data_IF_666558841115
#
_entry.id   IF_666558841115
#
_cell.length_a   1.000
_cell.length_b   1.000
_cell.length_c   1.000
_cell.angle_alpha   90.00
_cell.angle_beta   90.00
_cell.angle_gamma   90.00
#
_symmetry.space_group_name_H-M   'P 1'
#
loop_
_entity.id
_entity.type
_entity.pdbx_description
1 polymer ?
#
# COMPACT_ATOMS: atom_id res chain seq x y z
N UNK A 1 26.83 -71.91 12.63
CA UNK A 1 25.44 -72.68 12.69
C UNK A 1 24.62 -71.37 12.51
N UNK A 2 24.06 -71.07 11.40
CA UNK A 2 24.50 -70.65 10.30
C UNK A 2 23.54 -70.04 9.49
N UNK A 3 23.43 -69.36 8.57
CA UNK A 3 22.65 -68.62 7.62
C UNK A 3 21.16 -68.74 6.79
N UNK A 4 20.78 -67.62 6.80
CA UNK A 4 19.86 -66.93 5.66
C UNK A 4 19.02 -65.88 5.87
N UNK A 5 19.73 -64.98 4.97
CA UNK A 5 19.19 -64.23 3.93
C UNK A 5 18.01 -64.12 3.15
N UNK A 6 17.99 -62.79 3.37
CA UNK A 6 16.75 -62.18 2.19
C UNK A 6 17.60 -60.61 2.29
N UNK A 7 17.17 -60.49 0.86
CA UNK A 7 17.47 -59.23 -0.13
C UNK A 7 16.20 -59.28 -0.99
N UNK A 8 15.65 -57.46 -0.60
CA UNK A 8 15.55 -57.16 -2.21
C UNK A 8 15.68 -55.70 -2.07
N UNK A 9 15.94 -55.49 -3.52
CA UNK A 9 16.12 -53.93 -4.25
C UNK A 9 15.96 -52.69 -3.77
N UNK A 10 16.40 -51.53 -4.20
CA UNK A 10 16.15 -50.08 -3.73
C UNK A 10 15.80 -49.96 -5.39
N UNK A 11 14.42 -49.17 -5.98
CA UNK A 11 13.91 -48.89 -6.33
C UNK A 11 12.74 -47.83 -6.21
N UNK A 12 13.03 -46.61 -5.90
CA UNK A 12 11.62 -45.21 -5.66
C UNK A 12 12.13 -43.84 -5.52
N UNK A 13 12.05 -43.36 -6.64
CA UNK A 13 12.78 -41.79 -6.21
C UNK A 13 11.45 -41.15 -5.11
N UNK A 14 11.77 -40.09 -4.49
CA UNK A 14 11.08 -39.41 -3.74
C UNK A 14 10.00 -38.26 -4.22
N UNK A 15 9.44 -38.69 -4.23
CA UNK A 15 7.67 -37.55 -4.88
C UNK A 15 7.98 -36.28 -3.89
N UNK A 16 8.33 -35.63 -4.62
CA UNK A 16 8.57 -34.04 -4.55
C UNK A 16 7.30 -33.43 -5.00
N UNK A 17 7.48 -31.56 -4.17
CA UNK A 17 6.04 -31.44 -4.27
C UNK A 17 5.59 -31.03 -5.85
N UNK A 18 4.70 -31.28 -6.53
CA UNK A 18 4.41 -31.16 -8.03
C UNK A 18 3.78 -29.80 -8.10
N UNK A 19 3.43 -28.58 -7.38
CA UNK A 19 3.07 -27.70 -7.38
C UNK A 19 3.93 -26.31 -7.72
N UNK A 20 5.28 -26.45 -8.39
CA UNK A 20 6.19 -25.30 -8.43
C UNK A 20 5.83 -25.57 -10.44
N UNK A 21 6.07 -27.37 -10.70
CA UNK A 21 6.14 -27.58 -11.80
C UNK A 21 4.87 -27.27 -12.81
N UNK A 22 4.11 -26.94 -12.09
CA UNK A 22 2.03 -26.67 -12.84
C UNK A 22 2.42 -25.59 -12.86
N UNK A 23 2.85 -24.78 -12.30
CA UNK A 23 3.19 -23.24 -12.56
C UNK A 23 3.89 -22.91 -13.33
N UNK A 24 5.28 -23.26 -13.37
CA UNK A 24 6.45 -23.25 -14.53
C UNK A 24 5.58 -23.35 -15.87
N UNK A 25 4.79 -24.33 -16.40
CA UNK A 25 3.92 -24.72 -17.43
C UNK A 25 2.74 -23.96 -17.55
N UNK A 26 1.97 -23.98 -16.66
CA UNK A 26 1.10 -22.31 -16.81
C UNK A 26 1.50 -21.35 -17.89
N UNK A 27 2.69 -20.92 -17.38
CA UNK A 27 3.54 -19.62 -18.01
C UNK A 27 4.27 -20.01 -19.04
N UNK A 28 4.82 -21.04 -19.77
CA UNK A 28 5.16 -21.85 -20.60
C UNK A 28 3.58 -21.54 -21.50
N UNK A 29 3.04 -22.19 -21.13
CA UNK A 29 1.64 -22.04 -22.16
C UNK A 29 1.11 -20.88 -22.71
N UNK A 30 1.24 -20.15 -21.80
CA UNK A 30 0.68 -18.58 -22.00
C UNK A 30 1.61 -18.29 -22.80
N UNK A 31 3.27 -17.94 -22.79
CA UNK A 31 3.67 -17.55 -23.92
C UNK A 31 4.09 -18.40 -25.07
N UNK A 32 3.53 -19.51 -24.91
CA UNK A 32 3.51 -20.26 -26.71
C UNK A 32 1.98 -19.87 -27.00
N UNK A 33 1.18 -19.50 -26.25
CA UNK A 33 -0.08 -18.63 -27.17
C UNK A 33 -0.01 -17.32 -27.34
N UNK A 34 0.76 -16.59 -26.79
CA UNK A 34 1.24 -15.06 -27.26
C UNK A 34 2.07 -15.39 -28.37
N UNK A 35 2.94 -16.14 -28.86
CA UNK A 35 3.80 -16.61 -29.76
C UNK A 35 2.78 -17.08 -31.09
N UNK A 36 1.88 -18.01 -31.21
CA UNK A 36 0.96 -18.61 -31.56
C UNK A 36 0.18 -16.72 -32.43
N UNK A 37 -0.47 -16.43 -31.47
CA UNK A 37 -0.99 -14.68 -31.33
C UNK A 37 -0.01 -13.74 -32.87
N UNK A 38 0.87 -13.61 -32.66
CA UNK A 38 1.89 -12.96 -32.73
C UNK A 38 2.24 -13.50 -34.65
N UNK A 39 2.30 -15.22 -34.75
CA UNK A 39 2.99 -15.11 -36.20
C UNK A 39 1.51 -15.46 -37.10
N UNK A 40 0.64 -14.63 -36.91
CA UNK A 40 -1.20 -14.61 -37.84
C UNK A 40 -0.66 -13.82 -38.67
N UNK A 41 0.30 -13.59 -39.46
CA UNK A 41 0.28 -12.20 -40.38
C UNK A 41 1.49 -12.57 -41.23
N UNK A 42 1.28 -13.30 -41.76
CA UNK A 42 2.40 -14.16 -42.93
C UNK A 42 1.83 -14.68 -44.24
N UNK A 43 1.43 -14.11 -45.10
CA UNK A 43 1.01 -14.60 -46.10
C UNK A 43 0.29 -13.71 -47.66
N UNK A 44 1.06 -13.52 -48.68
CA UNK A 44 0.60 -13.13 -50.13
C UNK A 44 0.99 -11.30 -50.14
N UNK A 45 1.92 -11.06 -50.96
CA UNK A 45 1.42 -9.63 -50.96
C UNK A 45 2.70 -9.47 -52.15
N UNK A 46 2.55 -9.89 -53.58
CA UNK A 46 3.37 -9.52 -54.71
C UNK A 46 4.00 -8.15 -55.12
N UNK A 47 4.71 -7.72 -55.53
CA UNK A 47 5.23 -6.01 -55.22
C UNK A 47 4.56 -5.73 -56.82
N UNK A 48 4.34 -3.86 -56.66
CA UNK A 48 4.98 -3.15 -58.13
C UNK A 48 4.66 -1.46 -57.55
N UNK A 49 5.50 -1.06 -58.36
CA UNK A 49 6.32 0.03 -57.64
C UNK A 49 5.25 1.29 -57.90
N UNK A 50 5.43 2.40 -57.01
CA UNK A 50 6.03 3.89 -57.78
C UNK A 50 4.98 4.48 -57.12
N UNK A 51 5.02 5.76 -56.34
CA UNK A 51 3.91 6.68 -55.86
C UNK A 51 4.66 7.52 -54.83
N UNK A 52 4.84 8.84 -55.23
CA UNK A 52 5.78 9.51 -54.01
C UNK A 52 4.65 10.57 -53.05
N UNK A 53 5.15 10.39 -51.91
CA UNK A 53 5.38 11.37 -50.90
C UNK A 53 3.90 12.38 -50.78
N UNK A 54 3.20 11.76 -49.22
CA UNK A 54 2.69 13.47 -48.46
C UNK A 54 3.18 12.52 -47.41
N UNK A 55 4.34 13.60 -46.77
CA UNK A 55 4.19 14.12 -45.46
C UNK A 55 3.47 14.79 -44.70
N UNK A 56 2.35 13.43 -43.60
CA UNK A 56 1.83 15.08 -42.74
C UNK A 56 2.31 14.20 -41.44
N UNK A 57 2.92 14.61 -40.41
CA UNK A 57 3.02 14.60 -39.02
C UNK A 57 1.73 15.21 -38.81
N UNK A 58 1.23 14.23 -37.22
CA UNK A 58 0.52 14.95 -36.29
C UNK A 58 0.89 14.02 -35.09
N UNK A 59 0.95 14.14 -33.74
CA UNK A 59 1.11 13.24 -32.84
C UNK A 59 -0.66 13.42 -31.88
N UNK A 60 -0.39 12.30 -31.10
CA UNK A 60 -1.69 12.76 -30.08
C UNK A 60 -1.52 11.00 -29.46
N UNK A 61 -0.75 11.31 -28.12
CA UNK A 61 -1.26 10.51 -27.13
C UNK A 61 -2.79 10.42 -27.35
N UNK A 62 -3.27 9.11 -26.38
CA UNK A 62 -4.44 9.31 -25.47
C UNK A 62 -5.06 7.95 -25.72
N UNK A 63 -4.98 7.40 -24.43
CA UNK A 63 -6.13 6.54 -23.39
C UNK A 63 -6.62 5.21 -24.93
N UNK A 64 -6.22 4.20 -24.73
CA UNK A 64 -7.54 3.12 -25.05
C UNK A 64 -8.47 2.67 -24.15
N UNK A 65 -9.58 3.15 -24.32
CA UNK A 65 -10.63 2.71 -23.66
C UNK A 65 -11.10 1.68 -23.63
N UNK A 66 -10.44 0.15 -22.69
CA UNK A 66 -10.98 -0.93 -22.69
C UNK A 66 -12.55 -0.70 -21.99
N UNK A 67 -13.52 -0.79 -23.48
CA UNK A 67 -14.97 -0.48 -23.25
C UNK A 67 -15.43 -2.54 -23.14
N UNK A 68 -15.40 -3.20 -22.05
CA UNK A 68 -16.06 -4.12 -22.01
C UNK A 68 -17.35 -4.00 -22.62
N UNK A 69 -17.48 -5.07 -23.35
CA UNK A 69 -18.76 -5.63 -24.37
C UNK A 69 -19.68 -6.00 -23.48
N UNK A 70 -20.44 -5.24 -22.70
CA UNK A 70 -21.31 -5.80 -22.16
C UNK A 70 -22.77 -6.08 -22.81
N UNK A 71 -23.76 -6.71 -22.40
CA UNK A 71 -24.81 -7.29 -23.47
C UNK A 71 -25.90 -6.07 -23.44
N UNK A 72 -26.27 -4.97 -22.79
CA UNK A 72 -26.69 -4.02 -22.83
C UNK A 72 -26.83 -2.49 -24.04
N UNK A 73 -27.17 -2.29 -25.20
CA UNK A 73 -27.39 -1.99 -26.46
C UNK A 73 -27.43 -0.12 -26.02
N UNK A 74 -26.17 0.33 -25.18
CA UNK A 74 -26.41 2.33 -25.09
C UNK A 74 -26.23 2.67 -27.00
N UNK A 75 -27.22 3.31 -26.68
CA UNK A 75 -27.21 4.10 -27.95
C UNK A 75 -26.17 4.71 -28.81
N UNK A 76 -24.60 4.93 -27.55
CA UNK A 76 -23.65 4.92 -28.14
C UNK A 76 -22.45 3.94 -28.64
N UNK A 77 -22.81 3.08 -28.00
CA UNK A 77 -22.69 1.89 -28.63
C UNK A 77 -23.35 1.20 -30.00
N UNK A 78 -24.34 1.31 -30.31
CA UNK A 78 -24.99 0.91 -31.37
C UNK A 78 -24.83 2.43 -32.55
N UNK A 79 -24.65 3.37 -31.94
CA UNK A 79 -24.06 4.35 -33.35
C UNK A 79 -22.62 3.77 -33.43
N UNK A 80 -21.90 3.29 -32.25
CA UNK A 80 -20.02 3.16 -32.95
C UNK A 80 -20.57 1.99 -33.72
N UNK A 81 -21.07 0.89 -33.56
CA UNK A 81 -21.19 -0.25 -34.54
C UNK A 81 -21.79 -0.29 -35.69
N UNK A 82 -22.90 0.71 -35.71
CA UNK A 82 -23.22 1.18 -37.24
C UNK A 82 -22.49 1.90 -38.07
N UNK A 83 -21.30 2.74 -37.19
CA UNK A 83 -19.91 3.32 -38.13
C UNK A 83 -19.00 2.40 -38.49
N UNK A 84 -19.07 1.00 -37.70
CA UNK A 84 -18.06 0.20 -37.78
C UNK A 84 -18.64 -0.38 -39.02
N UNK A 85 -19.97 -1.07 -39.21
CA UNK A 85 -20.70 -1.41 -40.15
C UNK A 85 -20.67 -1.15 -41.41
N UNK A 86 -20.83 0.46 -41.82
CA UNK A 86 -20.52 1.57 -42.74
C UNK A 86 -19.13 1.12 -43.25
N UNK A 87 -18.06 1.75 -42.21
CA UNK A 87 -16.78 1.33 -42.43
C UNK A 87 -15.98 0.12 -43.20
N UNK A 88 -16.93 -0.71 -42.20
CA UNK A 88 -16.59 -2.42 -43.17
C UNK A 88 -16.97 -2.69 -44.05
N UNK A 89 -18.21 -2.24 -44.43
CA UNK A 89 -19.33 -2.38 -45.84
C UNK A 89 -18.75 -1.01 -47.03
N UNK A 90 -17.81 -0.19 -46.44
CA UNK A 90 -17.18 0.69 -47.77
C UNK A 90 -15.71 -0.36 -47.92
N UNK A 91 -15.36 -0.27 -47.31
CA UNK A 91 -13.99 -1.22 -47.42
C UNK A 91 -14.11 -2.46 -48.37
N UNK A 92 -15.24 -3.07 -48.24
CA UNK A 92 -15.32 -3.94 -48.87
C UNK A 92 -16.08 -3.84 -50.21
N UNK A 93 -16.84 -3.26 -50.23
CA UNK A 93 -17.27 -2.18 -51.79
C UNK A 93 -15.83 -1.63 -52.73
N UNK A 94 -15.22 -1.14 -52.19
CA UNK A 94 -13.57 -0.85 -52.73
C UNK A 94 -12.67 -1.92 -53.01
N UNK A 95 -12.71 -3.01 -51.90
CA UNK A 95 -11.82 -4.19 -52.10
C UNK A 95 -12.55 -5.01 -53.72
N UNK A 96 -14.34 -4.85 -53.68
CA UNK A 96 -14.49 -5.43 -54.95
C UNK A 96 -14.52 -4.91 -56.23
N UNK A 97 -14.41 -3.46 -55.74
CA UNK A 97 -14.12 -2.81 -57.36
C UNK A 97 -12.51 -2.83 -58.00
N UNK A 98 -11.75 -2.96 -56.89
CA UNK A 98 -10.18 -3.75 -57.04
C UNK A 98 -10.45 -4.85 -57.50
N UNK A 99 -10.85 -5.39 -57.02
CA UNK A 99 -10.55 -7.21 -57.84
C UNK A 99 -11.54 -7.16 -58.82
N UNK A 100 -12.62 -6.20 -59.15
CA UNK A 100 -12.81 -6.05 -60.45
C UNK A 100 -12.28 -5.74 -61.17
N UNK A 101 -11.31 -4.51 -61.29
CA UNK A 101 -9.98 -3.65 -61.65
C UNK A 101 -9.21 -4.66 -61.92
N UNK A 102 -8.59 -5.33 -61.59
CA UNK A 102 -7.48 -6.72 -61.72
C UNK A 102 -7.88 -7.45 -62.37
N UNK A 103 -9.37 -7.84 -62.23
CA UNK A 103 -10.20 -9.31 -63.27
C UNK A 103 -9.91 -8.75 -64.90
N UNK A 104 -10.16 -7.63 -65.14
CA UNK A 104 -10.42 -7.09 -65.91
C UNK A 104 -9.18 -6.29 -66.76
N UNK A 105 -8.47 -5.75 -65.99
CA UNK A 105 -6.30 -5.87 -66.87
C UNK A 105 -5.96 -7.32 -67.27
N UNK A 106 -6.42 -8.65 -66.31
CA UNK A 106 -5.92 -9.88 -66.45
C UNK A 106 -6.60 -10.10 -67.58
N UNK A 107 -7.75 -10.06 -67.76
CA UNK A 107 -8.59 -10.43 -69.12
C UNK A 107 -7.55 -9.94 -70.38
N UNK A 108 -7.37 -8.25 -70.73
CA UNK A 108 -6.80 -7.54 -70.92
C UNK A 108 -5.21 -8.07 -72.03
N UNK A 109 -4.72 -8.60 -70.57
CA UNK A 109 -3.26 -9.53 -70.79
C UNK A 109 -3.53 -10.45 -71.41
N UNK A 110 -4.20 -11.59 -70.89
CA UNK A 110 -4.64 -12.69 -71.74
C UNK A 110 -4.85 -12.43 -73.30
N UNK A 111 -6.01 -11.39 -73.44
CA UNK A 111 -6.27 -11.26 -74.75
C UNK A 111 -4.69 -11.20 -75.94
N UNK A 112 -4.11 -9.83 -75.07
CA UNK A 112 -2.69 -9.95 -75.67
C UNK A 112 -2.09 -10.59 -76.11
N UNK A 113 -1.36 -11.34 -75.05
CA UNK A 113 -0.59 -12.74 -74.64
C UNK A 113 -1.20 -13.86 -75.94
N UNK A 114 -2.67 -13.75 -76.30
CA UNK A 114 -2.78 -14.98 -77.37
C UNK A 114 -3.07 -13.98 -78.96
N UNK A 115 -2.76 -12.87 -78.86
CA UNK A 115 -2.90 -12.45 -79.89
C UNK A 115 -0.86 -12.36 -80.67
N UNK A 116 -0.36 -12.17 -79.09
CA UNK A 116 1.54 -12.19 -79.46
C UNK A 116 1.59 -13.68 -79.91
N UNK A 117 0.91 -14.11 -79.29
CA UNK A 117 0.92 -16.31 -79.44
C UNK A 117 0.92 -16.42 -81.10
N UNK A 118 -0.06 -15.87 -81.49
CA UNK A 118 -0.28 -16.28 -83.18
C UNK A 118 0.45 -15.78 -83.72
N UNK A 119 0.80 -14.44 -83.55
CA UNK A 119 1.97 -13.68 -84.67
C UNK A 119 2.84 -14.42 -84.15
N UNK A 120 3.25 -14.99 -83.58
CA UNK A 120 4.69 -15.79 -83.28
C UNK A 120 4.75 -16.98 -83.84
N UNK A 121 2.90 -17.94 -83.79
CA UNK A 121 3.16 -19.05 -84.61
C UNK A 121 3.50 -18.55 -86.10
N UNK A 122 2.75 -17.77 -86.81
CA UNK A 122 2.70 -16.98 -88.29
C UNK A 122 3.85 -17.06 -88.68
N UNK A 123 5.16 -16.64 -87.18
CA UNK A 123 6.55 -16.26 -88.37
C UNK A 123 7.43 -17.62 -87.61
N UNK A 124 6.73 -18.88 -87.76
CA UNK A 124 7.23 -20.02 -87.40
C UNK A 124 8.37 -20.11 -86.10
N UNK A 125 7.75 -18.96 -85.26
CA UNK A 125 8.75 -19.32 -83.85
C UNK A 125 7.48 -20.15 -82.50
N UNK A 126 7.17 -20.83 -82.64
CA UNK A 126 5.69 -21.36 -81.90
C UNK A 126 6.86 -21.60 -80.56
N UNK A 127 6.01 -21.91 -79.72
CA UNK A 127 6.63 -22.66 -78.38
C UNK A 127 7.33 -24.03 -78.58
N UNK A 128 6.58 -24.92 -79.18
CA UNK A 128 7.06 -26.18 -79.75
C UNK A 128 7.64 -26.48 -80.84
N UNK A 129 8.05 -24.88 -81.23
CA UNK A 129 9.25 -25.14 -82.86
C UNK A 129 10.86 -24.86 -82.05
N UNK A 130 10.52 -24.01 -80.61
CA UNK A 130 12.33 -24.04 -79.98
C UNK A 130 12.71 -25.13 -79.39
N UNK A 131 13.91 -25.69 -79.74
CA UNK A 131 14.43 -25.99 -78.62
C UNK A 131 14.70 -26.58 -77.30
N UNK A 132 14.57 -27.77 -76.84
CA UNK A 132 14.69 -27.57 -75.50
C UNK A 132 15.54 -26.77 -74.42
N UNK A 133 16.54 -26.53 -74.57
CA UNK A 133 17.89 -25.11 -73.98
C UNK A 133 17.53 -23.77 -74.14
N UNK A 134 16.48 -23.61 -75.42
CA UNK A 134 15.83 -22.12 -76.06
C UNK A 134 14.95 -21.70 -74.97
N UNK A 135 13.92 -23.03 -74.93
CA UNK A 135 12.68 -22.86 -74.20
C UNK A 135 12.97 -22.36 -72.23
N UNK A 136 13.65 -23.36 -72.10
CA UNK A 136 14.05 -23.29 -70.47
C UNK A 136 14.72 -22.05 -70.45
N UNK A 137 15.60 -21.36 -70.78
CA UNK A 137 16.37 -19.60 -70.65
C UNK A 137 15.59 -18.78 -71.13
N UNK A 138 14.44 -18.65 -72.25
CA UNK A 138 13.64 -17.63 -72.44
C UNK A 138 12.25 -17.80 -70.96
N UNK A 139 12.13 -19.54 -70.90
CA UNK A 139 11.28 -19.15 -69.79
C UNK A 139 11.55 -18.38 -67.93
N UNK A 140 13.18 -18.68 -68.27
CA UNK A 140 14.01 -18.05 -67.21
C UNK A 140 13.95 -16.86 -67.21
N UNK A 141 14.24 -16.02 -67.90
CA UNK A 141 13.90 -14.60 -68.39
C UNK A 141 12.86 -13.99 -68.23
N UNK A 142 11.98 -14.82 -68.86
CA UNK A 142 10.42 -14.25 -68.44
C UNK A 142 10.06 -14.25 -66.95
N UNK A 143 10.47 -15.04 -66.06
CA UNK A 143 10.39 -15.52 -64.89
C UNK A 143 11.27 -14.41 -63.92
N UNK A 144 12.62 -14.40 -64.56
CA UNK A 144 13.19 -13.37 -63.22
C UNK A 144 12.87 -11.74 -64.00
N UNK A 145 12.51 -11.26 -64.98
CA UNK A 145 11.85 -10.07 -65.48
C UNK A 145 10.35 -9.66 -64.71
N UNK A 146 9.31 -10.92 -64.83
CA UNK A 146 8.07 -10.98 -64.09
C UNK A 146 8.33 -10.63 -62.51
N UNK A 147 9.59 -11.13 -61.94
CA UNK A 147 9.93 -11.02 -60.31
C UNK A 147 10.71 -9.59 -60.02
N UNK A 148 11.18 -9.20 -61.18
CA UNK A 148 12.25 -7.85 -61.02
C UNK A 148 11.07 -6.80 -61.65
N UNK A 149 9.79 -6.66 -62.31
CA UNK A 149 8.60 -6.08 -62.43
C UNK A 149 9.22 -5.14 -63.83
N UNK A 150 10.01 -6.07 -64.97
CA UNK A 150 10.41 -5.47 -65.71
C UNK A 150 9.72 -5.81 -67.10
N UNK A 151 9.58 -4.69 -67.99
CA UNK A 151 8.44 -4.93 -69.39
C UNK A 151 9.16 -4.99 -70.51
N UNK A 152 11.34 -4.97 -70.66
CA UNK A 152 11.80 -5.12 -71.76
C UNK A 152 12.98 -6.23 -71.50
N UNK A 153 13.51 -6.95 -72.25
CA UNK A 153 14.70 -8.08 -72.33
C UNK A 153 15.50 -7.32 -72.18
N UNK A 154 16.24 -6.16 -72.50
CA UNK A 154 17.24 -5.42 -72.40
C UNK A 154 17.85 -5.76 -70.92
N UNK A 155 19.31 -5.95 -70.74
CA UNK A 155 20.56 -6.05 -70.14
C UNK A 155 20.35 -5.29 -69.06
N UNK A 156 20.63 -3.97 -69.55
CA UNK A 156 20.52 -2.95 -68.87
C UNK A 156 19.45 -2.66 -67.53
N UNK A 157 18.11 -2.86 -68.23
CA UNK A 157 17.12 -3.06 -67.20
C UNK A 157 17.38 -3.97 -65.56
N UNK A 158 17.67 -5.44 -65.93
CA UNK A 158 17.89 -5.93 -65.19
C UNK A 158 18.83 -6.21 -64.31
N UNK A 159 19.90 -5.70 -64.72
CA UNK A 159 21.22 -5.04 -64.17
C UNK A 159 20.47 -3.84 -62.91
N UNK A 160 20.18 -2.68 -63.61
CA UNK A 160 19.25 -1.77 -62.52
C UNK A 160 18.85 -2.25 -61.30
N UNK A 161 17.46 -2.84 -62.03
CA UNK A 161 16.28 -3.76 -61.33
C UNK A 161 16.82 -4.66 -59.93
N UNK A 162 17.73 -5.32 -60.38
CA UNK A 162 18.71 -5.88 -59.25
C UNK A 162 19.45 -5.29 -58.69
N UNK A 163 20.24 -4.46 -59.02
CA UNK A 163 20.69 -3.30 -57.85
C UNK A 163 19.84 -2.78 -56.58
N UNK A 164 18.71 -2.43 -57.46
CA UNK A 164 17.60 -1.68 -56.99
C UNK A 164 17.11 -2.53 -55.67
N UNK A 165 16.83 -4.17 -56.01
CA UNK A 165 16.45 -5.34 -54.97
C UNK A 165 17.15 -5.76 -54.18
N UNK A 166 18.51 -5.37 -54.09
CA UNK A 166 20.17 -5.82 -53.74
C UNK A 166 19.89 -4.44 -52.48
N UNK A 167 19.81 -3.37 -52.87
CA UNK A 167 19.58 -2.32 -51.96
C UNK A 167 18.45 -2.20 -50.91
N UNK A 168 17.34 -2.41 -51.50
CA UNK A 168 15.92 -2.75 -50.75
C UNK A 168 16.05 -4.15 -50.05
N UNK A 169 16.70 -4.81 -49.96
CA UNK A 169 17.22 -6.43 -49.65
C UNK A 169 17.90 -5.80 -48.11
N UNK A 170 19.05 -4.90 -48.48
CA UNK A 170 20.08 -4.37 -47.40
C UNK A 170 19.09 -3.44 -46.37
N UNK A 171 18.55 -2.89 -46.80
CA UNK A 171 17.72 -2.16 -45.87
C UNK A 171 16.78 -2.88 -44.92
N UNK A 172 16.04 -3.47 -45.28
CA UNK A 172 14.95 -4.17 -45.11
C UNK A 172 16.32 -4.84 -44.00
N UNK A 173 17.43 -6.02 -44.42
CA UNK A 173 18.31 -6.64 -43.05
C UNK A 173 18.53 -5.29 -42.05
N UNK A 174 19.06 -4.46 -42.25
CA UNK A 174 19.32 -3.29 -40.95
C UNK A 174 18.21 -3.24 -40.39
N UNK A 175 16.86 -2.72 -40.59
CA UNK A 175 15.89 -2.69 -40.46
C UNK A 175 15.55 -3.77 -39.08
N UNK A 176 15.64 -5.05 -39.71
CA UNK A 176 15.38 -6.11 -39.26
C UNK A 176 16.27 -6.91 -37.88
N UNK A 177 17.72 -5.89 -38.13
CA UNK A 177 18.76 -6.38 -36.94
C UNK A 177 18.58 -5.19 -36.22
N UNK A 178 18.49 -3.96 -36.32
CA UNK A 178 17.51 -2.93 -35.37
C UNK A 178 16.79 -3.27 -34.12
N UNK A 179 15.57 -4.13 -35.15
CA UNK A 179 14.74 -4.43 -34.53
C UNK A 179 14.81 -5.80 -33.60
N UNK A 180 15.61 -6.88 -34.23
CA UNK A 180 16.36 -7.82 -33.15
C UNK A 180 17.19 -7.68 -31.96
N UNK A 181 18.14 -6.70 -31.86
CA UNK A 181 18.59 -5.45 -30.96
C UNK A 181 17.91 -5.05 -30.10
N UNK A 182 16.36 -4.69 -30.26
CA UNK A 182 15.38 -3.69 -29.43
C UNK A 182 14.79 -4.89 -29.07
N UNK A 183 14.45 -5.90 -29.61
CA UNK A 183 13.89 -6.73 -28.91
C UNK A 183 14.74 -8.01 -27.66
N UNK A 184 15.69 -7.75 -28.14
CA UNK A 184 16.72 -8.54 -27.03
C UNK A 184 16.71 -7.35 -25.78
N UNK A 185 16.95 -6.70 -26.44
CA UNK A 185 17.72 -5.73 -24.90
C UNK A 185 16.48 -5.21 -23.70
N UNK A 186 14.72 -5.71 -24.41
CA UNK A 186 13.72 -5.22 -24.35
C UNK A 186 13.05 -6.47 -23.29
N UNK A 187 13.69 -8.15 -24.11
CA UNK A 187 13.68 -9.01 -23.26
C UNK A 187 14.70 -9.14 -21.74
N UNK A 188 15.87 -8.57 -22.01
CA UNK A 188 16.82 -7.94 -21.03
C UNK A 188 16.36 -7.51 -20.23
N UNK A 189 15.60 -6.16 -20.19
CA UNK A 189 15.16 -5.85 -19.05
C UNK A 189 13.78 -6.14 -18.16
N UNK A 190 12.94 -6.82 -19.05
CA UNK A 190 12.41 -7.67 -18.26
C UNK A 190 12.30 -9.00 -17.72
N UNK A 191 13.66 -9.53 -18.00
CA UNK A 191 14.22 -10.44 -17.14
C UNK A 191 14.99 -9.84 -16.13
N UNK A 192 15.19 -8.90 -15.98
CA UNK A 192 15.95 -8.19 -14.84
C UNK A 192 14.80 -7.49 -14.20
N UNK A 193 13.44 -7.27 -14.74
CA UNK A 193 12.75 -6.65 -13.86
C UNK A 193 11.65 -7.73 -12.83
N UNK A 194 11.57 -8.82 -13.54
CA UNK A 194 11.11 -10.07 -13.18
C UNK A 194 11.90 -10.59 -11.98
N UNK A 195 13.57 -10.64 -11.80
CA UNK A 195 13.85 -10.99 -10.87
C UNK A 195 14.08 -9.64 -9.66
N UNK A 196 14.13 -8.36 -10.00
CA UNK A 196 13.66 -7.69 -8.47
C UNK A 196 11.84 -7.79 -8.24
N UNK A 197 11.15 -8.18 -8.94
CA UNK A 197 10.18 -8.76 -8.40
C UNK A 197 10.02 -9.59 -7.62
N UNK A 198 10.91 -10.29 -7.80
CA UNK A 198 11.26 -12.14 -7.18
C UNK A 198 12.02 -11.84 -5.71
N UNK A 199 12.95 -10.42 -5.95
CA UNK A 199 13.76 -10.43 -4.27
C UNK A 199 12.51 -9.79 -3.59
N UNK A 200 11.75 -8.67 -4.24
CA UNK A 200 10.87 -7.88 -3.26
C UNK A 200 9.78 -8.91 -2.71
N UNK A 201 9.31 -9.56 -3.42
CA UNK A 201 8.55 -10.64 -2.52
C UNK A 201 9.17 -11.51 -2.13
N UNK A 202 10.34 -11.62 -1.87
CA UNK A 202 10.92 -13.01 -0.87
C UNK A 202 10.93 -12.02 0.41
N UNK A 203 11.32 -10.53 -0.01
CA UNK A 203 11.75 -9.63 1.20
C UNK A 203 10.36 -9.29 1.83
N UNK A 204 9.52 -9.08 1.62
CA UNK A 204 8.07 -8.76 2.07
C UNK A 204 7.92 -10.25 2.78
N UNK A 205 8.01 -11.33 2.18
CA UNK A 205 7.35 -12.32 2.68
C UNK A 205 8.33 -12.81 4.60
N UNK A 206 9.59 -12.41 4.43
CA UNK A 206 10.65 -12.27 5.37
C UNK A 206 10.18 -11.25 6.64
N UNK A 207 9.40 -10.21 5.61
CA UNK A 207 9.39 -9.24 6.70
C UNK A 207 7.86 -9.31 7.25
N UNK A 208 7.01 -10.46 7.13
CA UNK A 208 5.80 -10.68 7.29
C UNK A 208 5.99 -12.03 8.33
N UNK A 209 7.09 -12.76 7.91
CA UNK A 209 7.46 -13.77 8.76
C UNK A 209 7.92 -12.87 10.38
N UNK A 210 8.75 -11.89 10.19
CA UNK A 210 9.28 -11.53 11.36
C UNK A 210 8.35 -10.70 12.06
N UNK A 211 7.22 -10.10 11.57
CA UNK A 211 6.01 -9.16 12.40
C UNK A 211 5.30 -10.06 13.04
N UNK A 212 4.59 -11.34 12.40
CA UNK A 212 4.31 -12.27 12.89
C UNK A 212 5.16 -13.00 14.47
N UNK A 213 6.31 -13.29 13.90
CA UNK A 213 7.31 -13.76 14.76
C UNK A 213 7.22 -12.70 16.43
N UNK A 214 7.70 -11.37 16.15
CA UNK A 214 7.66 -10.47 16.63
C UNK A 214 6.66 -9.96 17.55
N UNK A 215 5.55 -9.65 17.20
CA UNK A 215 3.64 -10.02 17.50
C UNK A 215 3.90 -10.87 18.84
N UNK A 216 4.21 -12.83 18.26
CA UNK A 216 3.85 -13.58 19.05
C UNK A 216 4.72 -13.48 19.92
N UNK A 217 5.90 -13.17 19.95
CA UNK A 217 7.08 -12.83 20.77
C UNK A 217 6.06 -11.89 22.43
N UNK A 218 5.77 -10.55 21.24
CA UNK A 218 5.00 -9.88 22.71
C UNK A 218 4.10 -10.21 23.02
N UNK A 219 2.89 -10.75 22.65
CA UNK A 219 1.96 -11.64 22.86
C UNK A 219 2.20 -12.32 24.52
N UNK A 220 3.29 -12.87 24.35
CA UNK A 220 3.85 -14.28 25.15
C UNK A 220 4.41 -13.56 26.38
N UNK A 221 5.21 -12.12 26.21
CA UNK A 221 5.77 -11.84 27.53
C UNK A 221 4.81 -10.71 27.88
N UNK A 222 3.65 -10.33 27.31
CA UNK A 222 2.74 -9.69 27.65
C UNK A 222 1.40 -10.63 28.69
N UNK A 223 1.29 -12.04 28.25
CA UNK A 223 0.53 -12.82 28.94
C UNK A 223 1.57 -12.98 30.40
N UNK A 224 2.53 -13.33 30.26
CA UNK A 224 3.20 -13.71 31.42
C UNK A 224 3.45 -12.65 31.90
N UNK A 225 3.70 -11.34 31.64
CA UNK A 225 3.18 -10.00 33.06
C UNK A 225 2.04 -10.08 33.43
N UNK A 226 1.13 -10.32 32.77
CA UNK A 226 -0.10 -10.49 32.88
C UNK A 226 -0.36 -11.23 34.62
N UNK A 227 0.20 -12.87 34.05
CA UNK A 227 -0.10 -13.60 34.71
C UNK A 227 1.05 -12.80 36.27
N UNK A 228 2.01 -12.32 36.09
CA UNK A 228 2.56 -11.80 37.63
C UNK A 228 2.23 -10.86 38.61
N UNK A 229 1.14 -9.91 37.47
CA UNK A 229 0.47 -8.95 37.81
C UNK A 229 -0.87 -9.35 39.14
N UNK A 230 -1.43 -10.33 38.14
CA UNK A 230 -2.26 -10.92 39.07
C UNK A 230 -1.63 -11.60 40.44
N UNK A 231 -0.57 -12.21 40.63
CA UNK A 231 -0.16 -13.01 41.27
C UNK A 231 0.47 -11.42 42.14
N UNK A 232 0.51 -10.60 42.07
CA UNK A 232 1.12 -9.88 42.50
C UNK A 232 -0.18 -8.88 43.45
N UNK A 233 -1.44 -8.99 42.82
CA UNK A 233 -2.35 -8.23 43.06
C UNK A 233 -3.05 -9.22 44.01
N UNK A 234 -2.94 -10.29 44.35
CA UNK A 234 -3.39 -11.41 45.34
C UNK A 234 -2.78 -11.55 46.44
N UNK A 235 -1.72 -11.05 46.21
CA UNK A 235 -0.21 -10.99 47.13
C UNK A 235 -0.87 -9.55 48.03
N UNK A 236 -1.30 -8.49 47.31
CA UNK A 236 -1.52 -7.62 48.38
C UNK A 236 -3.02 -6.90 48.78
N UNK A 237 -3.57 -8.26 48.03
CA UNK A 237 -5.26 -8.08 48.74
C UNK A 237 -5.25 -9.29 49.99
N UNK A 238 -4.10 -9.85 50.50
CA UNK A 238 -3.79 -10.80 51.47
C UNK A 238 -3.23 -10.17 52.41
N UNK A 239 -2.45 -9.10 51.69
CA UNK A 239 -1.84 -8.27 52.47
C UNK A 239 -2.27 -7.52 53.38
N UNK A 240 -2.92 -6.71 52.52
CA UNK A 240 -4.15 -6.24 52.90
C UNK A 240 -5.16 -6.52 54.03
N UNK A 241 -6.22 -7.86 53.75
CA UNK A 241 -6.79 -8.12 55.00
C UNK A 241 -5.69 -8.88 56.13
N UNK A 242 -4.51 -9.11 56.14
CA UNK A 242 -3.52 -9.04 57.49
C UNK A 242 -3.72 -8.10 57.94
N UNK A 243 -3.19 -6.88 57.39
CA UNK A 243 -2.63 -5.67 58.30
C UNK A 243 -4.05 -5.09 58.50
N UNK A 244 -5.21 -5.78 58.39
CA UNK A 244 -6.72 -5.09 58.49
C UNK A 244 -7.05 -6.14 59.82
N UNK A 245 -6.60 -7.75 59.84
CA UNK A 245 -6.94 -8.39 61.11
C UNK A 245 -5.86 -7.70 62.17
N UNK A 246 -4.92 -7.18 61.91
CA UNK A 246 -4.14 -6.85 62.63
C UNK A 246 -4.57 -5.34 63.22
N UNK A 247 -5.15 -4.50 62.55
CA UNK A 247 -5.62 -3.62 63.67
C UNK A 247 -6.90 -4.15 64.05
N UNK A 248 -7.40 -5.36 63.47
CA UNK A 248 -8.50 -4.99 64.44
C UNK A 248 -8.27 -5.75 66.07
N UNK A 249 -7.02 -6.56 65.55
CA UNK A 249 -6.54 -6.97 67.27
C UNK A 249 -6.13 -6.20 68.23
N UNK A 250 -5.42 -5.16 67.78
CA UNK A 250 -4.69 -3.64 68.39
C UNK A 250 -5.92 -3.39 68.86
N UNK A 251 -7.31 -3.49 68.17
CA UNK A 251 -8.29 -2.56 68.94
C UNK A 251 -8.23 -1.16 68.08
N UNK A 252 -7.95 -0.71 67.11
CA UNK A 252 -7.58 0.15 66.22
C UNK A 252 -9.12 0.56 65.39
N UNK A 253 -9.55 1.64 66.20
CA UNK A 253 -10.75 2.54 66.05
C UNK A 253 -10.32 3.39 64.75
N UNK A 254 -11.22 4.23 63.82
CA UNK A 254 -10.99 5.36 62.97
C UNK A 254 -10.44 6.54 64.02
N UNK A 255 -11.62 6.57 64.66
CA UNK A 255 -11.45 7.74 65.54
C UNK A 255 -9.88 7.99 66.71
N UNK A 256 -9.29 7.22 66.70
CA UNK A 256 -8.03 6.82 67.00
C UNK A 256 -6.79 6.97 66.46
N UNK A 257 -7.40 7.63 65.41
CA UNK A 257 -6.75 8.14 64.34
C UNK A 257 -5.92 9.65 64.09
N UNK A 258 -4.64 10.04 63.46
CA UNK A 258 -3.99 11.11 64.12
C UNK A 258 -5.22 12.43 63.57
N UNK A 259 -5.38 12.70 62.89
CA UNK A 259 -6.26 13.65 62.14
C UNK A 259 -7.14 13.69 63.32
N UNK A 260 -8.17 12.56 63.30
CA UNK A 260 -9.93 12.98 64.36
C UNK A 260 -9.15 13.31 65.90
N UNK A 261 -7.86 12.63 65.90
CA UNK A 261 -7.37 13.08 67.30
C UNK A 261 -6.76 14.73 67.79
N UNK A 262 -6.34 15.37 66.72
CA UNK A 262 -6.09 16.86 66.51
C UNK A 262 -7.25 17.69 66.53
N UNK A 263 -8.04 16.92 65.67
CA UNK A 263 -9.40 17.83 65.86
C UNK A 263 -10.02 17.78 66.66
N UNK A 264 -10.17 16.59 67.71
CA UNK A 264 -10.68 16.31 68.97
C UNK A 264 -9.94 17.23 70.05
N UNK A 265 -8.80 17.52 70.05
CA UNK A 265 -7.88 18.08 70.59
C UNK A 265 -7.70 19.74 70.38
N UNK A 266 -7.71 19.87 69.22
CA UNK A 266 -8.66 21.40 69.21
C UNK A 266 -9.72 22.04 69.45
N UNK A 267 -10.85 21.35 69.31
CA UNK A 267 -12.21 21.38 69.61
C UNK A 267 -12.50 20.88 71.30
N UNK A 268 -11.76 20.52 72.05
CA UNK A 268 -11.25 20.60 73.25
C UNK A 268 -11.00 22.05 73.90
N UNK A 269 -9.78 22.72 73.76
CA UNK A 269 -8.69 23.45 73.61
C UNK A 269 -9.53 24.88 73.42
N UNK A 270 -10.16 24.50 72.03
CA UNK A 270 -11.69 25.29 72.01
C UNK A 270 -12.81 25.48 73.24
N UNK A 271 -13.12 24.45 73.65
CA UNK A 271 -14.33 24.09 75.13
C UNK A 271 -13.68 25.16 76.09
N UNK A 272 -12.29 24.78 76.36
CA UNK A 272 -11.55 25.26 77.53
C UNK A 272 -11.91 26.35 77.41
N UNK A 273 -11.30 27.45 76.35
CA UNK A 273 -11.41 28.77 75.84
C UNK A 273 -12.29 29.28 76.03
N UNK A 274 -13.71 29.00 76.43
CA UNK A 274 -14.86 28.85 76.24
C UNK A 274 -15.51 28.73 78.20
N UNK A 275 -14.89 27.79 78.29
CA UNK A 275 -15.34 27.13 79.51
C UNK A 275 -14.22 27.90 80.73
N UNK A 276 -12.88 28.20 80.65
CA UNK A 276 -12.32 28.93 81.82
C UNK A 276 -13.01 30.50 82.30
N UNK A 277 -13.65 31.70 81.40
CA UNK A 277 -14.08 32.57 82.44
C UNK A 277 -15.53 32.28 82.59
N UNK A 278 -15.99 31.39 82.47
CA UNK A 278 -17.56 31.00 83.27
C UNK A 278 -17.40 30.42 84.55
N UNK A 279 -16.02 29.50 84.63
CA UNK A 279 -16.02 29.25 85.73
C UNK A 279 -14.83 30.41 86.66
N UNK A 280 -14.06 30.94 85.98
CA UNK A 280 -13.98 32.05 86.87
C UNK A 280 -14.97 33.22 87.71
N UNK A 281 -15.97 33.25 86.62
CA UNK A 281 -17.22 33.98 86.99
C UNK A 281 -18.04 33.40 88.20
N UNK A 282 -18.44 32.10 88.04
CA UNK A 282 -18.75 31.35 89.26
C UNK A 282 -18.27 30.96 90.65
N UNK A 283 -16.90 30.83 90.20
CA UNK A 283 -15.57 30.84 91.72
C UNK A 283 -15.85 32.51 92.07
N UNK A 284 -15.53 33.44 91.53
CA UNK A 284 -16.15 34.80 91.71
C UNK A 284 -17.68 35.04 92.53
N UNK A 285 -18.82 34.49 92.34
CA UNK A 285 -19.63 34.32 93.00
C UNK A 285 -19.71 33.17 94.20
N UNK A 286 -19.01 32.55 94.11
CA UNK A 286 -18.89 31.59 95.15
C UNK A 286 -18.19 32.50 96.82
N UNK A 287 -17.32 33.25 96.29
CA UNK A 287 -16.41 34.39 97.33
C UNK A 287 -17.77 35.17 97.49
N UNK A 288 -18.72 35.31 97.43
CA UNK A 288 -19.80 36.51 97.78
C UNK A 288 -20.06 35.50 98.85
N UNK A 289 -20.73 36.12 100.63
CA UNK A 289 -21.33 35.76 101.47
C UNK A 289 -22.92 35.82 101.32
N UNK A 290 -23.09 34.47 101.73
CA UNK A 290 -24.95 33.98 101.29
C UNK A 290 -25.90 34.64 101.72
N UNK A 291 -25.68 36.20 102.74
CA UNK A 291 -26.71 36.57 103.51
C UNK A 291 -26.51 38.28 102.94
N UNK A 292 -27.16 38.76 101.84
CA UNK A 292 -27.53 40.19 101.49
C UNK A 292 -27.19 41.57 102.48
N UNK A 293 -27.68 41.07 104.11
CA UNK A 293 -27.30 41.91 105.20
C UNK A 293 -25.90 42.11 105.29
N UNK A 294 -25.42 40.61 105.59
CA UNK A 294 -23.88 40.62 105.78
C UNK A 294 -22.84 41.14 104.45
N UNK A 295 -23.14 41.06 103.62
CA UNK A 295 -22.15 41.90 102.75
C UNK A 295 -22.72 42.90 102.36
N UNK A 296 -23.77 43.86 102.34
CA UNK A 296 -23.55 44.96 103.13
C UNK A 296 -22.83 45.44 104.40
N UNK A 297 -23.08 45.07 105.55
CA UNK A 297 -21.67 45.12 106.84
C UNK A 297 -20.43 45.05 106.14
N UNK A 298 -20.29 43.63 105.38
CA UNK A 298 -18.39 43.70 105.03
C UNK A 298 -18.32 45.33 103.84
N UNK A 299 -19.48 45.66 102.90
CA UNK A 299 -19.28 46.42 102.66
C UNK A 299 -18.96 47.74 102.74
N UNK A 300 -19.47 48.04 103.88
CA UNK A 300 -19.41 49.06 104.98
C UNK A 300 -17.98 48.83 105.83
N UNK A 301 -17.76 47.44 106.57
CA UNK A 301 -16.51 47.59 106.98
C UNK A 301 -15.52 48.00 106.34
N UNK A 302 -15.29 47.74 104.93
CA UNK A 302 -13.92 47.54 103.91
C UNK A 302 -14.31 48.97 103.52
N UNK A 303 -15.63 50.12 103.07
CA UNK A 303 -15.56 51.46 103.78
C UNK A 303 -15.40 52.21 104.55
N UNK A 304 -15.25 52.03 106.19
CA UNK A 304 -14.61 52.03 106.65
C UNK A 304 -13.11 52.19 107.22
N UNK A 305 -12.71 50.71 106.43
CA UNK A 305 -11.11 50.63 106.32
C UNK A 305 -10.53 51.75 105.11
N UNK A 306 -11.25 51.77 104.46
CA UNK A 306 -10.89 52.85 103.49
C UNK A 306 -10.76 54.32 103.66
N UNK A 307 -11.71 54.52 104.69
CA UNK A 307 -11.82 55.89 104.81
C UNK A 307 -11.24 56.48 106.20
N UNK A 308 -10.53 54.92 106.94
CA UNK A 308 -9.62 55.39 107.63
C UNK A 308 -8.12 55.49 107.56
N UNK A 309 -7.88 54.70 106.22
CA UNK A 309 -7.06 54.70 105.49
C UNK A 309 -6.24 55.82 104.85
N UNK A 310 -7.77 56.42 104.31
CA UNK A 310 -7.55 57.84 103.25
C UNK A 310 -7.64 58.80 104.64
N UNK A 311 -8.05 58.77 105.91
CA UNK A 311 -7.62 59.84 107.19
C UNK A 311 -6.14 60.05 107.58
N UNK A 312 -5.68 58.61 107.75
CA UNK A 312 -4.21 58.41 108.32
C UNK A 312 -3.27 58.65 106.80
N UNK A 313 -3.87 59.00 105.87
CA UNK A 313 -2.84 59.70 104.54
C UNK A 313 -3.16 61.39 104.52
N UNK A 314 -4.28 61.43 105.24
CA UNK A 314 -4.39 62.87 104.92
C UNK A 314 -3.61 63.73 106.17
N UNK A 315 -3.53 63.44 107.64
CA UNK A 315 -2.83 63.50 108.73
C UNK A 315 -1.42 63.11 108.29
N UNK A 316 -0.91 62.49 107.99
CA UNK A 316 0.38 62.01 107.30
C UNK A 316 0.60 63.10 106.53
N UNK A 317 0.08 63.65 105.29
CA UNK A 317 0.61 64.60 104.58
C UNK A 317 0.40 65.93 105.31
N UNK A 318 -1.12 66.23 106.34
CA UNK A 318 -0.67 67.97 107.07
C UNK A 318 0.01 67.82 107.60
N UNK A 319 0.82 66.59 108.56
CA UNK A 319 2.03 66.69 109.45
C UNK A 319 3.34 66.48 108.59
N UNK A 320 3.15 66.32 107.37
CA UNK A 320 4.54 67.06 106.73
C UNK A 320 4.62 68.39 106.07
N UNK A 321 3.57 69.13 106.12
CA UNK A 321 3.12 70.39 105.55
C UNK A 321 3.38 71.90 106.86
N UNK A 322 3.40 71.32 107.90
CA UNK A 322 2.73 72.14 108.75
C UNK A 322 4.24 72.56 109.70
N UNK A 323 5.34 72.07 109.91
CA UNK A 323 6.69 72.31 110.43
C UNK A 323 8.06 72.04 109.81
N UNK A 324 8.82 72.68 109.01
CA UNK A 324 9.59 73.21 108.24
C UNK A 324 11.63 73.16 109.65
N UNK A 325 12.31 72.39 108.95
CA UNK A 325 13.33 72.98 108.56
C UNK A 325 14.00 72.69 110.45
N UNK A 326 14.83 71.40 111.08
CA UNK A 326 15.35 71.48 111.69
C UNK A 326 15.81 69.33 112.24
#
# INVERSE_FOLDING_TARGET
>A
MDHAADHPDPAAPPSGPASSSAAVAEVNAWLASLAAEAGGAGGGGVGAPGGRGIVVGGGGGGATPELSLGPEPTPRGVAYLRALAAASQARSRAAGIAAAGLRAQAAEYRAEAARLREALERAGLARDALSPPAAVSARAVAAVANLLAIRDTEMSSFVVASADLSLRRAEVEEKRDKVHKESKALLDYTRKAITKLTELKKMLEKFKNDVEKQQAEQMTDWQTKLVMMDSKERQYILQVSNYKAMLNRVGYTPEINHGVLMEMAEHKKDLERKTKPIADTLRSYQDLPPDKALAALAIEDKKRQYAAAEKYLEDVLQSALTTPGL
#
